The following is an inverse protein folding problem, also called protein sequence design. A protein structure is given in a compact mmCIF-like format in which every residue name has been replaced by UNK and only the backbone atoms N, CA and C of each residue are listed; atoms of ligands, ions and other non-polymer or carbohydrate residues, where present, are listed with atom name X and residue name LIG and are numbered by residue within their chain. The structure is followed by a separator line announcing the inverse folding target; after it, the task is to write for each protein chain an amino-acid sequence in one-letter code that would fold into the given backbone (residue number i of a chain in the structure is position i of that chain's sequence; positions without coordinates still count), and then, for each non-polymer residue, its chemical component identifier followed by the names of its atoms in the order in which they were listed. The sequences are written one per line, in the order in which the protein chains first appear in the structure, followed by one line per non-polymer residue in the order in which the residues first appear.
data_IF_296174124131
#
_entry.id   IF_296174124131
#
_cell.length_a   1.000
_cell.length_b   1.000
_cell.length_c   1.000
_cell.angle_alpha   90.00
_cell.angle_beta   90.00
_cell.angle_gamma   90.00
#
_symmetry.space_group_name_H-M   'P 1'
#
loop_
_entity.id
_entity.type
_entity.pdbx_description
1 polymer ?
#
# COMPACT_ATOMS: atom_id res chain seq x y z
N UNK A 1 34.05 -49.18 11.67
CA UNK A 1 34.74 -50.10 10.75
C UNK A 1 33.79 -51.16 10.12
N UNK A 2 33.58 -50.87 8.73
CA UNK A 2 32.87 -51.82 8.05
C UNK A 2 31.79 -52.96 8.48
N UNK A 3 30.96 -53.26 7.94
CA UNK A 3 30.41 -53.00 6.45
C UNK A 3 30.33 -54.55 5.62
N UNK A 4 29.93 -55.68 5.97
CA UNK A 4 30.25 -56.64 4.81
C UNK A 4 28.55 -57.38 4.21
N UNK A 5 28.09 -57.15 3.49
CA UNK A 5 27.67 -58.26 2.68
C UNK A 5 27.48 -57.98 1.30
N UNK A 6 28.39 -58.60 0.40
CA UNK A 6 28.56 -58.84 -0.74
C UNK A 6 28.14 -60.61 -0.76
N UNK A 7 27.30 -60.67 -1.53
CA UNK A 7 26.73 -60.22 -3.46
C UNK A 7 25.58 -61.97 -3.41
N UNK A 8 24.83 -61.29 -4.25
CA UNK A 8 24.18 -62.52 -5.35
C UNK A 8 23.12 -61.79 -6.28
N UNK A 9 23.94 -61.47 -7.50
CA UNK A 9 22.92 -61.09 -8.52
C UNK A 9 22.70 -62.35 -9.35
N UNK A 10 20.95 -62.38 -9.30
CA UNK A 10 20.49 -62.93 -10.96
C UNK A 10 19.25 -62.86 -10.40
N UNK A 11 18.66 -62.25 -11.74
CA UNK A 11 17.35 -62.60 -12.56
C UNK A 11 15.55 -61.92 -11.67
N UNK A 12 14.62 -62.11 -12.26
CA UNK A 12 14.72 -61.23 -13.08
C UNK A 12 13.25 -60.51 -12.97
N UNK A 13 12.66 -59.47 -13.95
CA UNK A 13 11.45 -59.18 -14.02
C UNK A 13 10.63 -58.82 -13.23
N UNK A 14 9.86 -57.45 -13.52
CA UNK A 14 8.64 -57.16 -13.38
C UNK A 14 7.81 -55.91 -13.08
N UNK A 15 7.16 -55.13 -13.72
CA UNK A 15 6.31 -54.01 -13.40
C UNK A 15 6.89 -52.67 -12.80
N UNK A 16 7.45 -51.95 -13.84
CA UNK A 16 7.43 -50.37 -13.75
C UNK A 16 5.94 -49.66 -14.01
N UNK A 17 5.48 -49.72 -13.13
CA UNK A 17 4.54 -48.88 -12.86
C UNK A 17 4.23 -47.09 -13.70
N UNK A 18 4.51 -47.26 -14.85
CA UNK A 18 4.58 -45.67 -15.45
C UNK A 18 3.21 -45.00 -14.84
N UNK A 19 3.44 -44.28 -13.72
CA UNK A 19 2.11 -43.42 -13.38
C UNK A 19 2.62 -41.88 -14.01
N UNK A 20 1.75 -41.89 -15.39
CA UNK A 20 1.10 -40.52 -16.08
C UNK A 20 0.74 -39.65 -15.50
N UNK A 21 1.27 -38.53 -14.73
CA UNK A 21 0.72 -37.75 -14.23
C UNK A 21 0.62 -36.10 -15.09
N UNK A 22 -0.67 -36.55 -15.71
CA UNK A 22 -1.34 -35.42 -16.96
C UNK A 22 -1.42 -34.49 -16.23
N UNK A 23 -0.46 -33.40 -16.18
CA UNK A 23 -0.46 -32.41 -16.33
C UNK A 23 -1.58 -31.24 -16.94
N UNK A 24 -3.00 -31.09 -16.30
CA UNK A 24 -3.43 -29.83 -17.54
C UNK A 24 -2.17 -29.00 -18.00
N UNK A 25 -2.10 -28.99 -19.05
CA UNK A 25 -1.11 -27.77 -20.20
C UNK A 25 -2.55 -26.58 -20.38
N UNK A 26 -4.00 -26.80 -20.17
CA UNK A 26 -4.60 -25.59 -20.30
C UNK A 26 -4.82 -24.83 -19.52
N UNK A 27 -3.87 -24.59 -18.12
CA UNK A 27 -4.23 -23.69 -17.44
C UNK A 27 -3.25 -22.72 -17.12
N UNK A 28 -2.23 -23.30 -18.19
CA UNK A 28 -0.67 -22.03 -18.89
C UNK A 28 -1.27 -21.28 -19.70
N UNK A 29 -2.10 -21.56 -20.63
CA UNK A 29 -2.19 -21.12 -22.33
C UNK A 29 -3.46 -20.08 -22.10
N UNK A 30 -4.48 -20.39 -21.03
CA UNK A 30 -6.06 -19.68 -20.71
C UNK A 30 -4.95 -18.77 -19.48
N UNK A 31 -4.17 -18.64 -18.66
CA UNK A 31 -3.64 -17.95 -18.28
C UNK A 31 -2.69 -16.68 -19.02
N UNK A 32 -2.38 -17.42 -19.93
CA UNK A 32 -1.28 -16.66 -20.67
C UNK A 32 -2.21 -15.54 -21.58
N UNK A 33 -3.55 -15.90 -21.93
CA UNK A 33 -3.93 -15.27 -23.18
C UNK A 33 -5.01 -13.81 -22.32
N UNK A 34 -5.22 -14.19 -21.18
CA UNK A 34 -5.64 -12.94 -19.83
C UNK A 34 -4.73 -11.58 -19.68
N UNK A 35 -3.31 -12.83 -19.54
CA UNK A 35 -2.56 -11.94 -19.22
C UNK A 35 -1.95 -10.32 -20.32
N UNK A 36 -2.11 -11.09 -21.64
CA UNK A 36 -1.95 -10.41 -23.15
C UNK A 36 -3.26 -9.41 -22.86
N UNK A 37 -4.22 -9.33 -22.52
CA UNK A 37 -5.67 -8.57 -22.49
C UNK A 37 -5.56 -7.05 -21.55
N UNK A 38 -4.26 -7.48 -20.19
CA UNK A 38 -5.06 -6.84 -18.95
C UNK A 38 -4.10 -5.26 -19.07
N UNK A 39 -3.58 -4.98 -20.50
CA UNK A 39 -3.00 -3.98 -20.36
C UNK A 39 -2.66 -3.61 -21.82
N UNK A 40 -3.29 -4.09 -22.84
CA UNK A 40 -3.17 -3.59 -23.86
C UNK A 40 -4.50 -2.16 -24.52
N UNK A 41 -3.93 -1.50 -25.41
CA UNK A 41 -4.88 -0.63 -25.97
C UNK A 41 -5.89 -1.13 -26.71
N UNK A 42 -7.05 -0.83 -26.87
CA UNK A 42 -8.23 -1.08 -27.43
C UNK A 42 -8.32 -1.09 -28.48
N UNK A 43 -8.86 -2.17 -29.68
CA UNK A 43 -9.11 -1.67 -30.83
C UNK A 43 -9.87 -0.50 -31.26
N UNK A 44 -10.24 -0.27 -32.54
CA UNK A 44 -10.87 0.88 -32.80
C UNK A 44 -12.26 0.71 -32.91
N UNK A 45 -12.47 -0.68 -33.18
CA UNK A 45 -14.16 -1.59 -32.98
C UNK A 45 -14.42 -1.60 -31.35
N UNK A 46 -13.37 -2.09 -31.06
CA UNK A 46 -13.71 -2.04 -29.45
C UNK A 46 -13.83 -1.11 -28.46
N UNK A 47 -12.88 -0.22 -28.85
CA UNK A 47 -13.38 1.01 -28.15
C UNK A 47 -14.68 2.32 -28.78
N UNK A 48 -15.71 1.84 -29.73
CA UNK A 48 -16.50 2.05 -30.19
C UNK A 48 -17.49 1.69 -29.63
N UNK A 49 -17.48 -0.02 -29.71
CA UNK A 49 -18.72 -1.12 -29.09
C UNK A 49 -18.65 -1.40 -27.45
N UNK A 50 -17.52 -0.90 -26.73
CA UNK A 50 -17.57 -1.88 -25.52
C UNK A 50 -18.21 -0.54 -24.54
N UNK A 51 -18.81 -0.78 -23.54
CA UNK A 51 -18.89 -0.22 -22.65
C UNK A 51 -17.86 0.20 -21.81
N UNK A 52 -17.38 1.93 -21.55
CA UNK A 52 -16.27 2.11 -20.59
C UNK A 52 -16.42 1.99 -19.35
N UNK A 53 -15.78 1.09 -18.09
CA UNK A 53 -15.90 1.08 -16.97
C UNK A 53 -14.39 1.20 -16.06
N UNK A 54 -14.89 1.69 -15.40
CA UNK A 54 -13.69 2.04 -14.30
C UNK A 54 -12.87 1.21 -13.73
N UNK A 55 -12.01 1.33 -13.87
CA UNK A 55 -11.45 -0.23 -12.83
C UNK A 55 -11.35 0.63 -11.42
N UNK A 56 -10.97 -0.44 -10.29
CA UNK A 56 -11.15 -0.18 -9.29
C UNK A 56 -9.62 0.55 -8.59
N UNK A 57 -9.43 1.70 -8.24
CA UNK A 57 -8.42 2.32 -7.18
C UNK A 57 -8.03 1.51 -6.33
N UNK A 58 -6.20 0.91 -6.35
CA UNK A 58 -5.72 0.12 -5.50
C UNK A 58 -5.99 0.44 -4.23
N UNK A 59 -6.15 0.42 -3.17
CA UNK A 59 -6.11 0.57 -1.44
C UNK A 59 -5.29 1.44 -0.67
N UNK A 60 -4.03 1.23 -1.63
CA UNK A 60 -2.73 2.52 -0.94
C UNK A 60 -3.08 3.35 -1.86
N UNK A 61 -3.41 3.99 -2.58
CA UNK A 61 -3.67 4.92 -3.31
C UNK A 61 -4.84 6.00 -2.61
N UNK A 62 -5.39 4.94 -1.85
CA UNK A 62 -6.36 6.03 -1.36
C UNK A 62 -5.74 5.96 0.28
N UNK A 63 -4.82 5.69 0.57
CA UNK A 63 -4.16 5.79 1.78
C UNK A 63 -3.03 7.43 1.49
N UNK A 64 -2.11 7.34 0.16
CA UNK A 64 -1.42 8.30 -0.06
C UNK A 64 -2.68 9.69 -0.08
N UNK A 65 -3.45 9.37 -0.52
CA UNK A 65 -5.32 10.51 -0.49
C UNK A 65 -5.26 11.25 0.61
N UNK A 66 -5.11 10.25 2.06
CA UNK A 66 -5.57 10.70 3.17
C UNK A 66 -4.36 11.14 3.95
N UNK A 67 -3.20 10.66 3.81
CA UNK A 67 -1.89 11.01 4.30
C UNK A 67 -1.85 12.55 4.00
N UNK A 68 -1.32 12.91 2.71
CA UNK A 68 -1.42 14.15 2.03
C UNK A 68 -2.41 15.30 2.56
N UNK A 69 -3.74 14.68 2.73
CA UNK A 69 -4.97 15.63 3.09
C UNK A 69 -4.13 15.63 4.53
N UNK A 70 -4.02 14.72 5.30
CA UNK A 70 -3.95 14.96 6.69
C UNK A 70 -2.21 15.65 6.85
N UNK A 71 -1.30 15.59 6.04
CA UNK A 71 -0.11 16.57 6.23
C UNK A 71 -0.98 18.42 5.92
N UNK A 72 -1.09 18.21 4.56
CA UNK A 72 -2.31 19.71 4.96
C UNK A 72 -2.89 19.95 5.61
N UNK A 73 -3.54 19.31 6.41
CA UNK A 73 -4.88 19.80 7.47
C UNK A 73 -3.80 19.85 8.34
N UNK A 74 -2.66 19.12 9.01
CA UNK A 74 -2.18 19.37 10.30
C UNK A 74 -1.35 20.59 9.83
N UNK A 75 -0.60 21.02 9.09
CA UNK A 75 0.09 22.04 8.93
C UNK A 75 -0.63 23.00 8.72
N UNK A 76 -1.72 23.44 8.23
CA UNK A 76 -2.48 24.89 7.93
C UNK A 76 -3.54 24.96 9.50
N UNK A 77 -3.95 23.49 9.77
CA UNK A 77 -5.06 23.43 10.93
C UNK A 77 -4.26 24.21 12.23
N UNK A 78 -3.24 23.65 12.98
CA UNK A 78 -2.59 23.68 13.98
C UNK A 78 -1.63 25.07 13.16
N UNK A 79 -0.71 25.96 13.09
CA UNK A 79 -0.15 26.89 12.42
C UNK A 79 -0.94 28.09 13.23
N UNK A 80 -1.96 28.04 13.41
CA UNK A 80 -2.61 29.12 14.27
C UNK A 80 -3.23 28.60 15.57
N UNK A 81 -3.41 27.90 16.18
CA UNK A 81 -3.38 27.60 16.98
C UNK A 81 -2.15 27.33 18.26
N UNK A 82 -1.48 27.25 17.46
CA UNK A 82 -0.07 26.56 18.03
C UNK A 82 0.79 27.74 18.28
N UNK A 83 0.60 28.66 17.54
CA UNK A 83 1.03 30.28 17.89
C UNK A 83 0.33 30.78 19.14
N UNK A 84 -1.03 30.71 18.94
CA UNK A 84 -2.15 31.48 20.00
C UNK A 84 -1.75 30.67 21.43
N UNK A 85 -1.77 29.20 21.30
CA UNK A 85 -1.05 28.67 22.34
C UNK A 85 -0.24 28.60 23.24
N UNK A 86 0.88 29.04 22.62
CA UNK A 86 1.77 29.61 23.11
C UNK A 86 2.29 30.78 24.21
N UNK A 87 1.61 31.69 22.70
CA UNK A 87 1.71 33.47 23.21
C UNK A 87 0.73 33.57 24.26
N UNK A 88 -0.04 33.16 23.89
CA UNK A 88 -1.18 34.04 25.16
C UNK A 88 -1.74 32.87 26.32
N UNK A 89 -2.02 33.44 27.75
CA UNK A 89 -1.97 32.24 28.65
C UNK A 89 -3.75 32.11 28.33
N UNK A 90 -3.86 30.48 29.75
CA UNK A 90 -4.92 30.24 29.65
C UNK A 90 -6.06 31.51 30.06
N UNK A 91 -7.56 31.53 29.66
CA UNK A 91 -8.40 32.40 30.14
C UNK A 91 -9.52 31.49 30.57
N UNK A 92 -10.59 31.96 31.11
CA UNK A 92 -11.87 31.15 31.22
C UNK A 92 -12.69 31.80 30.90
N UNK A 93 -12.47 32.45 30.35
CA UNK A 93 -13.71 33.32 29.65
C UNK A 93 -13.92 32.90 28.04
N UNK A 94 -14.87 32.19 27.94
CA UNK A 94 -15.28 31.36 27.02
C UNK A 94 -15.25 32.57 25.49
N UNK A 95 -15.12 31.89 24.78
CA UNK A 95 -14.73 33.46 23.48
C UNK A 95 -14.21 34.20 23.73
N UNK A 96 -13.01 34.08 24.64
CA UNK A 96 -11.96 35.15 24.66
C UNK A 96 -11.26 35.24 22.94
N UNK A 97 -10.85 36.65 22.60
CA UNK A 97 -10.26 36.87 21.56
C UNK A 97 -9.11 36.26 21.01
N UNK A 98 -8.12 35.68 21.82
CA UNK A 98 -7.25 34.58 21.54
C UNK A 98 -7.06 33.58 22.79
N UNK A 99 -7.87 32.43 22.27
CA UNK A 99 -7.14 31.32 23.23
C UNK A 99 -5.98 31.22 22.85
N UNK A 100 -5.61 30.97 24.28
CA UNK A 100 -4.33 30.28 24.79
C UNK A 100 -3.98 29.49 26.11
N UNK A 101 -2.78 29.25 25.99
CA UNK A 101 -2.69 28.22 27.61
C UNK A 101 -0.92 28.97 28.31
N UNK A 102 -0.04 28.52 27.55
CA UNK A 102 1.58 28.83 27.86
C UNK A 102 1.78 30.62 28.40
N UNK A 103 0.95 31.59 27.60
CA UNK A 103 1.81 32.81 27.99
C UNK A 103 3.05 32.97 27.68
N UNK A 104 3.69 32.50 26.67
CA UNK A 104 5.24 32.48 26.76
C UNK A 104 5.62 34.09 25.86
N UNK A 105 4.60 34.76 25.06
CA UNK A 105 4.85 35.84 24.50
C UNK A 105 4.62 35.47 22.98
N UNK A 106 5.09 36.41 22.68
CA UNK A 106 5.29 36.13 20.71
C UNK A 106 7.20 35.78 20.43
N UNK A 107 7.83 36.32 21.15
CA UNK A 107 8.96 36.04 20.90
C UNK A 107 9.39 34.41 21.00
N UNK A 108 9.34 33.84 21.77
CA UNK A 108 8.79 32.64 22.02
C UNK A 108 8.09 31.68 21.26
N UNK A 109 6.92 31.96 20.92
CA UNK A 109 5.71 31.40 19.98
C UNK A 109 6.26 31.42 18.80
N UNK A 110 7.24 32.33 18.44
CA UNK A 110 7.50 32.82 16.79
C UNK A 110 9.07 31.64 16.67
N UNK A 111 9.86 31.53 17.72
CA UNK A 111 10.90 30.82 17.64
C UNK A 111 10.63 29.55 17.72
N UNK A 112 9.77 29.16 18.81
CA UNK A 112 9.43 27.60 19.04
C UNK A 112 8.67 26.73 16.98
N UNK A 113 7.38 28.30 16.63
CA UNK A 113 7.19 28.06 15.12
C UNK A 113 8.08 27.95 14.02
N UNK A 114 9.35 28.63 13.95
CA UNK A 114 10.28 28.69 13.61
C UNK A 114 10.91 27.36 13.23
N UNK A 115 11.14 26.55 14.75
CA UNK A 115 11.93 25.41 14.89
C UNK A 115 11.65 24.34 14.39
N UNK A 116 10.07 24.20 14.52
CA UNK A 116 9.28 22.79 14.24
C UNK A 116 9.08 23.00 12.46
N UNK A 117 9.21 24.51 12.23
CA UNK A 117 9.01 24.62 10.35
C UNK A 117 10.33 24.11 9.28
#
# INVERSE_FOLDING_TARGET
MKSEYTDSTAAADMAATKEEHHAPSASLEEMSEDLDYAGREPTPEEAATLRRVADHIPASAWLVVVVEFCERFTYYGLSGPFQNYIQYPYTDERGADHPGAIGKGQQTATALNYFFQ
#
